data_IF_617163695114
#
_entry.id   IF_617163695114
#
_cell.length_a   1.000
_cell.length_b   1.000
_cell.length_c   1.000
_cell.angle_alpha   90.00
_cell.angle_beta   90.00
_cell.angle_gamma   90.00
#
_symmetry.space_group_name_H-M   'P 1'
#
loop_
_entity.id
_entity.type
_entity.pdbx_description
1 polymer ?
#
# COMPACT_ATOMS: atom_id res chain seq x y z
N UNK A 1 -55.09 20.32 -20.64
CA UNK A 1 -53.74 19.49 -20.97
C UNK A 1 -52.62 20.07 -20.12
N UNK A 2 -52.55 19.62 -19.25
CA UNK A 2 -51.46 19.44 -18.50
C UNK A 2 -51.39 18.45 -16.81
N UNK A 3 -51.99 17.76 -16.73
CA UNK A 3 -52.00 16.84 -15.94
C UNK A 3 -51.17 15.87 -16.18
N UNK A 4 -51.00 15.32 -17.14
CA UNK A 4 -50.66 14.02 -17.84
C UNK A 4 -48.80 13.96 -17.44
N UNK A 5 -47.88 15.77 -17.51
CA UNK A 5 -46.53 15.54 -17.50
C UNK A 5 -45.91 15.37 -15.78
N UNK A 6 -46.93 15.55 -14.90
CA UNK A 6 -46.81 14.96 -13.50
C UNK A 6 -46.50 13.71 -12.97
N UNK A 7 -47.17 12.65 -13.90
CA UNK A 7 -47.23 11.54 -13.58
C UNK A 7 -45.76 10.85 -14.34
N UNK A 8 -45.38 11.10 -15.23
CA UNK A 8 -44.22 10.75 -15.79
C UNK A 8 -42.65 11.46 -15.07
N UNK A 9 -42.54 12.47 -14.23
CA UNK A 9 -41.73 12.73 -13.31
C UNK A 9 -41.87 11.96 -11.80
N UNK A 10 -42.76 11.63 -11.50
CA UNK A 10 -42.69 10.77 -9.95
C UNK A 10 -41.95 9.55 -10.53
N UNK A 11 -42.48 8.44 -11.64
CA UNK A 11 -41.51 7.76 -11.91
C UNK A 11 -40.44 7.53 -12.56
N UNK A 12 -39.34 8.76 -12.30
CA UNK A 12 -38.58 9.04 -12.30
C UNK A 12 -37.58 9.17 -11.28
N UNK A 13 -38.38 9.61 -10.03
CA UNK A 13 -38.29 9.69 -8.63
C UNK A 13 -37.98 8.20 -7.62
N UNK A 14 -38.33 7.10 -8.63
CA UNK A 14 -38.64 5.78 -7.62
C UNK A 14 -36.78 5.12 -8.30
N UNK A 15 -36.64 6.17 -8.96
CA UNK A 15 -34.56 5.21 -9.14
C UNK A 15 -34.23 5.62 -7.89
N UNK A 16 -34.65 5.79 -7.11
CA UNK A 16 -33.90 5.75 -5.24
C UNK A 16 -33.83 4.49 -4.69
N UNK A 17 -32.81 3.85 -5.18
CA UNK A 17 -31.91 2.58 -4.33
C UNK A 17 -32.75 1.75 -4.04
N UNK A 18 -31.87 0.64 -4.62
CA UNK A 18 -31.46 -0.46 -3.24
C UNK A 18 -30.17 -0.50 -4.12
N UNK A 19 -29.21 0.01 -3.09
CA UNK A 19 -28.51 -0.23 -2.43
C UNK A 19 -28.65 -1.73 -1.34
N UNK A 20 -28.76 -2.07 -1.75
CA UNK A 20 -28.79 -3.85 -0.58
C UNK A 20 -28.10 -3.22 0.19
N UNK A 21 -28.40 -3.20 1.39
CA UNK A 21 -27.26 -3.15 2.52
C UNK A 21 -26.47 -4.67 2.53
N UNK A 22 -25.33 -4.69 1.68
CA UNK A 22 -24.09 -5.65 1.63
C UNK A 22 -23.86 -5.05 3.21
N UNK A 23 -23.78 -5.64 4.60
CA UNK A 23 -23.39 -5.44 5.35
C UNK A 23 -22.06 -5.32 5.19
N UNK A 24 -20.79 -3.90 5.43
CA UNK A 24 -19.71 -3.55 5.33
C UNK A 24 -19.52 -3.50 6.96
N UNK A 25 -20.29 -4.58 7.56
CA UNK A 25 -20.09 -4.12 9.61
C UNK A 25 -18.79 -5.34 9.61
N UNK A 26 -18.61 -6.38 8.96
CA UNK A 26 -17.68 -7.49 9.04
C UNK A 26 -17.07 -8.13 7.29
N UNK A 27 -16.66 -7.33 6.94
CA UNK A 27 -15.32 -7.86 6.01
C UNK A 27 -14.12 -6.43 6.33
N UNK A 28 -13.64 -7.16 7.93
CA UNK A 28 -12.30 -6.54 7.70
C UNK A 28 -11.33 -6.33 5.97
N UNK A 29 -11.21 -5.32 6.06
CA UNK A 29 -10.66 -4.99 4.69
C UNK A 29 -9.72 -5.48 4.23
N UNK A 30 -9.36 -6.15 3.21
CA UNK A 30 -8.56 -6.23 2.39
C UNK A 30 -7.37 -5.23 2.31
N UNK A 31 -7.93 -4.32 2.57
CA UNK A 31 -6.80 -2.97 3.07
C UNK A 31 -5.39 -3.39 4.37
N UNK A 32 -6.04 -4.11 5.13
CA UNK A 32 -5.13 -4.10 6.71
C UNK A 32 -3.65 -4.84 6.62
N UNK A 33 -4.13 -6.28 5.44
CA UNK A 33 -2.65 -7.07 5.18
C UNK A 33 -1.43 -5.85 4.74
N UNK A 34 -1.53 -5.09 3.62
CA UNK A 34 -0.55 -4.02 3.30
C UNK A 34 -0.43 -2.73 4.14
N UNK A 35 -0.76 -2.76 5.12
CA UNK A 35 -0.74 -1.24 5.61
C UNK A 35 0.13 -1.24 7.10
N UNK A 36 0.45 -2.60 7.88
CA UNK A 36 1.19 -2.48 9.05
C UNK A 36 2.45 -1.76 8.95
N UNK A 37 3.02 -0.60 9.67
CA UNK A 37 4.15 -0.10 9.20
C UNK A 37 5.48 -0.79 9.60
N UNK A 38 4.91 -1.50 10.69
CA UNK A 38 6.35 -2.15 11.35
C UNK A 38 6.22 -3.67 10.32
N UNK A 39 5.14 -4.32 9.75
CA UNK A 39 5.57 -5.50 8.52
C UNK A 39 6.17 -4.52 7.16
N UNK A 40 6.24 -3.92 6.62
CA UNK A 40 6.15 -3.21 5.91
C UNK A 40 7.85 -2.41 6.14
N UNK A 41 8.39 -2.16 6.97
CA UNK A 41 9.62 -1.80 7.79
C UNK A 41 10.85 -2.70 8.03
N UNK A 42 9.61 -3.99 8.26
CA UNK A 42 10.98 -5.31 8.38
C UNK A 42 11.08 -5.54 7.13
N UNK A 43 9.56 -5.66 6.02
CA UNK A 43 10.29 -5.88 4.38
C UNK A 43 11.41 -5.40 3.90
N UNK A 44 11.32 -3.88 4.04
CA UNK A 44 12.25 -3.16 3.87
C UNK A 44 13.67 -3.81 4.22
N UNK A 45 14.01 -3.89 5.51
CA UNK A 45 15.22 -4.37 6.03
C UNK A 45 16.11 -5.21 5.24
N UNK A 46 15.07 -6.31 5.22
CA UNK A 46 15.09 -7.55 4.16
C UNK A 46 15.16 -7.40 2.85
N UNK A 47 15.14 -6.14 2.52
CA UNK A 47 15.48 -6.17 0.52
C UNK A 47 17.00 -5.21 0.70
N UNK A 48 17.26 -4.39 1.94
CA UNK A 48 18.45 -4.14 2.56
C UNK A 48 19.57 -4.91 2.53
N UNK A 49 18.92 -6.15 3.49
CA UNK A 49 20.05 -6.86 3.66
C UNK A 49 20.51 -7.89 2.19
N UNK A 50 19.94 -7.89 1.74
CA UNK A 50 19.65 -8.51 0.05
C UNK A 50 20.74 -8.01 -0.82
N UNK A 51 20.50 -6.27 -0.51
CA UNK A 51 21.27 -5.28 -0.94
C UNK A 51 22.52 -5.67 -0.61
N UNK A 52 22.83 -5.43 0.15
CA UNK A 52 24.18 -5.62 0.53
C UNK A 52 24.85 -7.08 0.60
N UNK A 53 24.24 -8.06 0.95
CA UNK A 53 24.81 -9.40 0.20
C UNK A 53 25.17 -9.08 -1.18
N UNK A 54 24.64 -8.80 -2.21
CA UNK A 54 24.66 -9.06 -3.55
C UNK A 54 26.13 -7.85 -3.85
N UNK A 55 26.28 -7.18 -2.70
CA UNK A 55 27.30 -6.39 -3.05
C UNK A 55 28.96 -7.24 -2.56
N UNK A 56 28.23 -8.24 -1.32
CA UNK A 56 29.61 -8.61 -1.00
C UNK A 56 29.73 -9.67 -2.31
N UNK A 57 28.29 -10.60 -2.79
CA UNK A 57 28.29 -11.59 -3.92
C UNK A 57 29.16 -10.96 -5.18
N UNK A 58 29.17 -9.30 -5.47
CA UNK A 58 29.51 -8.90 -6.45
C UNK A 58 31.37 -9.06 -6.63
N UNK A 59 31.73 -8.37 -5.25
CA UNK A 59 33.08 -8.22 -5.07
C UNK A 59 34.19 -9.52 -5.19
N UNK A 60 33.51 -10.08 -4.51
CA UNK A 60 33.63 -11.93 -4.38
C UNK A 60 34.26 -12.64 -6.10
N UNK A 61 32.74 -12.15 -6.62
CA UNK A 61 33.12 -12.53 -7.98
C UNK A 61 34.04 -11.84 -8.92
N UNK A 62 34.57 -10.56 -8.68
CA UNK A 62 35.32 -9.87 -9.32
C UNK A 62 37.11 -9.84 -8.71
N UNK A 63 36.99 -10.24 -7.51
CA UNK A 63 38.45 -11.01 -6.35
C UNK A 63 38.67 -12.49 -7.28
N UNK A 64 37.22 -13.23 -7.61
CA UNK A 64 37.89 -14.31 -8.23
C UNK A 64 37.80 -14.44 -9.96
N UNK A 65 37.88 -13.08 -10.34
CA UNK A 65 38.13 -13.13 -12.11
C UNK A 65 37.00 -13.22 -12.51
N UNK A 66 35.44 -13.76 -12.22
CA UNK A 66 34.17 -13.62 -13.43
C UNK A 66 33.45 -13.23 -12.80
N UNK A 67 34.31 -12.05 -14.25
CA UNK A 67 33.10 -10.50 -14.06
C UNK A 67 31.56 -10.72 -15.02
N UNK A 68 31.10 -12.00 -15.39
CA UNK A 68 30.25 -12.10 -15.68
C UNK A 68 29.03 -12.47 -14.47
N UNK A 69 29.54 -12.88 -13.70
CA UNK A 69 28.54 -13.61 -12.27
C UNK A 69 28.70 -11.86 -11.66
N UNK A 70 29.69 -11.14 -11.78
CA UNK A 70 29.63 -9.82 -11.07
C UNK A 70 28.89 -8.97 -11.58
N UNK A 71 28.55 -8.77 -12.87
CA UNK A 71 27.65 -7.76 -13.61
C UNK A 71 26.15 -8.39 -13.20
N UNK A 72 25.81 -9.74 -13.38
CA UNK A 72 25.00 -10.16 -12.85
C UNK A 72 24.45 -10.06 -11.33
N UNK A 73 25.44 -9.91 -10.35
CA UNK A 73 24.93 -9.30 -8.90
C UNK A 73 24.78 -7.69 -9.08
N UNK A 74 25.52 -7.39 -9.75
CA UNK A 74 25.41 -5.89 -9.96
C UNK A 74 24.19 -5.45 -10.50
N UNK A 75 23.40 -5.76 -11.48
CA UNK A 75 22.10 -6.21 -11.68
C UNK A 75 21.05 -6.54 -10.35
N UNK A 76 21.20 -7.37 -10.25
CA UNK A 76 20.69 -8.42 -8.95
C UNK A 76 20.44 -6.66 -7.92
N UNK A 77 21.43 -6.39 -7.83
CA UNK A 77 21.67 -5.38 -6.44
C UNK A 77 21.29 -3.98 -6.98
N UNK A 78 21.35 -3.72 -7.87
CA UNK A 78 20.31 -2.61 -8.16
C UNK A 78 18.94 -2.75 -7.93
N UNK A 79 18.26 -3.66 -8.80
CA UNK A 79 17.12 -4.36 -8.24
C UNK A 79 16.54 -4.64 -6.42
N UNK A 80 17.30 -4.85 -6.52
CA UNK A 80 17.42 -4.53 -4.25
C UNK A 80 17.19 -3.79 -4.08
N UNK A 81 17.75 -2.58 -4.21
CA UNK A 81 17.79 -1.38 -3.84
C UNK A 81 17.18 -0.68 -3.96
N UNK A 82 15.95 -0.97 -5.44
CA UNK A 82 15.11 -0.03 -5.65
C UNK A 82 13.82 -0.46 -4.94
N UNK A 83 13.91 -1.88 -4.91
CA UNK A 83 12.87 -2.29 -4.05
C UNK A 83 13.09 -1.85 -2.87
N UNK A 84 14.11 -1.99 -2.03
CA UNK A 84 13.98 -1.39 -0.66
C UNK A 84 13.60 0.25 -0.61
N UNK A 85 13.96 1.07 -1.49
CA UNK A 85 13.50 2.39 -1.47
C UNK A 85 11.72 2.61 -1.30
N UNK A 86 11.17 1.55 -2.15
CA UNK A 86 9.90 0.95 -2.03
C UNK A 86 9.39 0.58 -0.93
N UNK A 87 9.68 -0.14 -0.48
CA UNK A 87 9.50 -0.60 0.20
C UNK A 87 9.56 0.15 1.86
N UNK A 88 10.82 0.82 1.67
CA UNK A 88 10.54 1.99 3.03
C UNK A 88 9.95 3.40 2.77
N UNK A 89 9.47 3.55 1.64
CA UNK A 89 8.64 4.88 1.10
C UNK A 89 7.32 4.21 1.78
N UNK A 90 6.76 2.74 1.30
CA UNK A 90 5.32 2.83 1.80
C UNK A 90 5.55 2.45 3.10
N UNK A 91 6.81 1.92 3.87
CA UNK A 91 6.56 1.88 5.43
C UNK A 91 6.74 3.37 6.30
N UNK A 92 7.07 4.67 5.60
CA UNK A 92 6.94 5.98 5.49
C UNK A 92 5.48 6.25 5.82
N UNK A 93 5.11 6.07 4.56
CA UNK A 93 3.55 6.51 4.20
C UNK A 93 2.34 6.06 5.06
N UNK A 94 3.02 4.63 5.18
CA UNK A 94 1.83 3.84 6.07
C UNK A 94 2.02 4.78 7.65
N UNK A 95 2.93 5.17 8.47
CA UNK A 95 3.48 5.77 9.50
C UNK A 95 2.68 7.13 10.01
N UNK A 96 2.90 7.75 8.54
CA UNK A 96 2.26 9.29 8.27
C UNK A 96 0.77 8.80 8.57
N UNK A 97 -0.10 7.77 7.95
CA UNK A 97 -1.20 7.82 7.75
C UNK A 97 -1.73 7.24 9.19
N UNK A 98 -0.62 6.32 9.73
CA UNK A 98 -0.93 5.78 11.31
C UNK A 98 -1.33 7.15 11.95
N UNK A 99 -0.97 8.02 12.01
CA UNK A 99 -0.77 9.17 12.69
C UNK A 99 -1.93 10.38 12.54
N UNK A 100 -1.99 10.17 11.16
CA UNK A 100 -3.31 11.48 10.96
C UNK A 100 -4.41 10.66 11.34
N UNK A 101 -4.63 8.81 11.78
CA UNK A 101 -6.13 8.79 11.52
C UNK A 101 -5.97 8.15 13.54
N UNK A 102 -4.82 8.46 14.30
CA UNK A 102 -4.74 8.97 15.31
C UNK A 102 -5.16 10.08 15.72
N UNK A 103 -4.94 11.01 15.24
CA UNK A 103 -4.68 12.52 15.37
C UNK A 103 -6.48 12.73 15.29
N UNK A 104 -7.43 12.36 14.37
CA UNK A 104 -8.39 12.33 14.04
C UNK A 104 -9.54 11.50 14.86
N UNK A 105 -8.89 10.07 15.48
CA UNK A 105 -9.92 9.92 16.36
C UNK A 105 -9.78 10.59 17.88
N UNK A 106 -8.65 10.95 18.03
CA UNK A 106 -7.97 12.05 19.44
C UNK A 106 -9.22 13.07 19.90
N UNK A 107 -9.43 13.79 18.21
CA UNK A 107 -10.37 14.91 18.11
C UNK A 107 -11.64 14.64 18.62
N UNK A 108 -12.37 13.49 17.71
CA UNK A 108 -13.67 13.02 18.52
C UNK A 108 -13.92 12.81 19.47
N UNK A 109 -12.87 12.02 20.60
CA UNK A 109 -13.23 11.89 22.09
C UNK A 109 -12.94 13.15 22.59
N UNK A 110 -12.39 14.31 22.67
CA UNK A 110 -12.44 15.50 23.38
C UNK A 110 -13.50 16.14 22.91
N UNK A 111 -14.57 16.14 22.52
CA UNK A 111 -16.09 16.86 21.74
C UNK A 111 -17.14 16.32 22.65
N UNK A 112 -17.36 15.20 23.41
CA UNK A 112 -18.14 14.01 23.88
C UNK A 112 -18.31 14.81 25.79
#
# INVERSE_FOLDING_TARGET
MKALHLCLILAALLLAAPFGPVSCTEKPLLASRNADPEYLGQKAKDRYTAFVRLGQEEQAAMEAGRPDDAASYRAAKEKAYQEYIEADTAAARAVEEQKRQEQGKATVQTSN
#
